data_IF_458930752981
#
_entry.id   IF_458930752981
#
_cell.length_a   1.000
_cell.length_b   1.000
_cell.length_c   1.000
_cell.angle_alpha   90.00
_cell.angle_beta   90.00
_cell.angle_gamma   90.00
#
_symmetry.space_group_name_H-M   'P 1'
#
loop_
_entity.id
_entity.type
_entity.pdbx_description
1 polymer ?
#
# COMPACT_ATOMS: atom_id res chain seq x y z
N UNK A 1 -9.28 -25.12 -0.31
CA UNK A 1 -8.12 -26.17 -0.83
C UNK A 1 -6.91 -24.99 -1.27
N UNK A 2 -6.11 -24.95 -1.01
CA UNK A 2 -4.63 -24.13 -1.42
C UNK A 2 -4.57 -23.82 -2.29
N UNK A 3 -5.01 -24.39 -3.63
CA UNK A 3 -5.14 -23.85 -5.11
C UNK A 3 -6.20 -22.44 -5.14
N UNK A 4 -7.33 -22.77 -4.02
CA UNK A 4 -8.22 -21.73 -4.42
C UNK A 4 -8.18 -20.28 -3.81
N UNK A 5 -7.39 -20.89 -2.64
CA UNK A 5 -6.75 -19.37 -1.89
C UNK A 5 -5.82 -18.69 -2.87
N UNK A 6 -4.55 -19.58 -3.89
CA UNK A 6 -3.27 -18.70 -3.92
C UNK A 6 -4.62 -17.93 -5.79
N UNK A 7 -5.50 -18.40 -6.20
CA UNK A 7 -6.54 -17.83 -7.40
C UNK A 7 -7.49 -16.89 -6.28
N UNK A 8 -7.65 -17.01 -5.44
CA UNK A 8 -7.93 -15.39 -4.79
C UNK A 8 -6.93 -14.49 -4.75
N UNK A 9 -5.94 -14.98 -3.82
CA UNK A 9 -4.60 -13.94 -3.83
C UNK A 9 -4.29 -13.15 -5.10
N UNK A 10 -4.21 -14.13 -5.96
CA UNK A 10 -3.89 -13.91 -7.83
C UNK A 10 -4.33 -12.66 -7.93
N UNK A 11 -6.25 -12.74 -7.85
CA UNK A 11 -6.95 -11.82 -7.99
C UNK A 11 -7.03 -10.70 -7.60
N UNK A 12 -6.63 -10.51 -6.68
CA UNK A 12 -6.41 -9.43 -5.86
C UNK A 12 -4.67 -9.00 -6.52
N UNK A 13 -4.27 -9.27 -5.98
CA UNK A 13 -3.06 -8.70 -7.10
C UNK A 13 -3.08 -8.16 -8.62
N UNK A 14 -3.26 -8.76 -9.03
CA UNK A 14 -4.23 -8.29 -10.75
C UNK A 14 -4.91 -7.12 -10.71
N UNK A 15 -6.14 -6.96 -9.30
CA UNK A 15 -6.75 -6.45 -9.02
C UNK A 15 -5.73 -4.68 -8.56
N UNK A 16 -4.95 -5.05 -8.36
CA UNK A 16 -4.15 -3.98 -7.52
C UNK A 16 -3.19 -3.29 -8.83
N UNK A 17 -3.34 -4.09 -9.53
CA UNK A 17 -2.04 -3.98 -10.56
C UNK A 17 -2.98 -2.77 -11.84
N UNK A 18 -4.58 -3.66 -12.19
CA UNK A 18 -5.42 -2.90 -12.79
C UNK A 18 -5.83 -1.37 -11.83
N UNK A 19 -5.88 -1.01 -10.76
CA UNK A 19 -5.82 0.05 -9.87
C UNK A 19 -4.71 0.78 -10.48
N UNK A 20 -3.13 0.55 -10.11
CA UNK A 20 -2.29 1.16 -10.49
C UNK A 20 -1.41 1.24 -12.05
N UNK A 21 -2.60 0.89 -12.81
CA UNK A 21 -2.35 1.48 -14.51
C UNK A 21 -3.71 1.73 -14.86
N UNK A 22 -4.84 2.88 -13.58
CA UNK A 22 -5.71 3.34 -13.29
C UNK A 22 -6.48 3.31 -14.83
N UNK A 23 -6.56 1.78 -14.28
CA UNK A 23 -8.33 0.61 -14.77
C UNK A 23 -9.40 0.73 -13.85
N UNK A 24 -9.98 1.43 -13.63
CA UNK A 24 -10.62 1.42 -12.40
C UNK A 24 -11.93 0.69 -12.34
N UNK A 25 -12.31 0.64 -13.42
CA UNK A 25 -13.55 -0.78 -14.13
C UNK A 25 -12.63 -1.93 -13.78
N UNK A 26 -11.53 -2.17 -14.48
CA UNK A 26 -11.36 -3.35 -14.21
C UNK A 26 -10.94 -3.64 -12.99
N UNK A 27 -10.42 -2.74 -12.06
CA UNK A 27 -9.63 -3.28 -10.84
C UNK A 27 -11.61 -3.51 -9.90
N UNK A 28 -12.51 -2.73 -10.17
CA UNK A 28 -13.90 -2.91 -9.65
C UNK A 28 -14.28 -4.35 -9.79
N UNK A 29 -13.86 -4.83 -11.11
CA UNK A 29 -14.52 -6.36 -11.39
C UNK A 29 -13.46 -7.18 -10.79
N UNK A 30 -12.51 -7.40 -10.84
CA UNK A 30 -11.42 -7.99 -9.89
C UNK A 30 -11.27 -8.44 -8.57
N UNK A 31 -11.63 -7.20 -8.03
CA UNK A 31 -11.91 -6.83 -6.45
C UNK A 31 -13.14 -7.36 -6.50
N UNK A 32 -14.27 -7.33 -7.25
CA UNK A 32 -15.53 -8.14 -6.98
C UNK A 32 -15.48 -9.62 -6.86
N UNK A 33 -15.22 -10.09 -8.13
CA UNK A 33 -14.41 -11.60 -7.80
C UNK A 33 -13.87 -12.00 -6.91
N UNK A 34 -12.44 -11.27 -6.71
CA UNK A 34 -11.78 -11.76 -5.21
C UNK A 34 -12.69 -11.79 -4.03
N UNK A 35 -13.73 -10.93 -3.81
CA UNK A 35 -14.73 -11.00 -3.13
C UNK A 35 -15.51 -12.25 -3.52
N UNK A 36 -16.34 -12.60 -4.05
CA UNK A 36 -17.18 -13.61 -4.51
C UNK A 36 -16.48 -15.29 -3.97
N UNK A 37 -15.25 -15.11 -4.47
CA UNK A 37 -14.25 -16.05 -4.19
C UNK A 37 -13.58 -16.27 -2.62
N UNK A 38 -13.42 -15.44 -2.14
CA UNK A 38 -13.16 -15.19 -0.61
C UNK A 38 -14.62 -15.71 0.26
N UNK A 39 -15.39 -15.78 -0.32
CA UNK A 39 -16.85 -15.80 0.22
C UNK A 39 -17.25 -17.04 0.28
N UNK A 40 -17.01 -17.58 -1.08
CA UNK A 40 -16.81 -19.27 -1.19
C UNK A 40 -16.39 -20.09 -0.29
N UNK A 41 -15.18 -19.55 0.14
CA UNK A 41 -13.82 -19.86 0.84
C UNK A 41 -13.78 -19.92 2.39
N UNK A 42 -14.83 -18.89 2.39
CA UNK A 42 -15.29 -18.75 3.87
C UNK A 42 -13.93 -18.16 4.47
N UNK A 43 -13.07 -17.09 3.83
CA UNK A 43 -11.87 -16.31 3.86
C UNK A 43 -12.14 -14.89 4.22
N UNK A 44 -12.44 -14.62 5.72
CA UNK A 44 -13.13 -13.23 6.23
C UNK A 44 -11.36 -12.17 5.81
N UNK A 45 -10.42 -13.18 5.92
CA UNK A 45 -9.37 -12.25 6.00
C UNK A 45 -9.30 -11.33 4.18
N UNK A 46 -9.62 -12.30 3.15
CA UNK A 46 -9.49 -11.94 1.93
C UNK A 46 -10.84 -11.00 1.55
N UNK A 47 -11.61 -11.64 2.27
CA UNK A 47 -13.25 -10.88 2.05
C UNK A 47 -12.92 -9.29 2.39
N UNK A 48 -12.53 -9.27 3.62
CA UNK A 48 -12.07 -7.81 4.45
C UNK A 48 -11.09 -7.09 3.28
N UNK A 49 -10.31 -7.48 3.04
CA UNK A 49 -9.25 -7.14 2.13
C UNK A 49 -9.78 -6.41 0.65
N UNK A 50 -10.80 -7.44 0.08
CA UNK A 50 -11.73 -6.93 -0.97
C UNK A 50 -12.72 -6.00 -0.60
N UNK A 51 -13.43 -5.99 0.08
CA UNK A 51 -14.02 -5.12 0.89
C UNK A 51 -13.86 -3.18 1.09
N UNK A 52 -12.53 -2.96 1.28
CA UNK A 52 -11.85 -1.94 2.01
C UNK A 52 -11.17 -1.64 0.42
N UNK A 53 -10.63 -2.45 -0.44
CA UNK A 53 -10.42 -1.79 -1.61
C UNK A 53 -11.26 -1.38 -2.53
N UNK A 54 -12.37 -2.08 -2.65
CA UNK A 54 -13.67 -1.78 -3.48
C UNK A 54 -14.47 -0.11 -2.52
N UNK A 55 -14.19 -0.14 -1.40
CA UNK A 55 -14.76 1.41 -0.94
C UNK A 55 -14.03 2.30 -1.39
N UNK A 56 -12.73 2.10 -1.29
CA UNK A 56 -11.36 3.37 -2.01
C UNK A 56 -11.87 3.28 -3.29
N UNK A 57 -12.06 2.24 -3.78
CA UNK A 57 -12.05 2.55 -5.64
C UNK A 57 -13.39 3.20 -5.98
N UNK A 58 -14.43 3.08 -5.40
CA UNK A 58 -15.63 3.87 -5.58
C UNK A 58 -15.42 5.23 -5.21
N UNK A 59 -15.05 5.37 -3.93
CA UNK A 59 -15.05 7.02 -3.87
C UNK A 59 -13.86 7.78 -5.14
N UNK A 60 -12.87 6.87 -5.17
CA UNK A 60 -11.82 7.43 -6.63
C UNK A 60 -12.55 7.88 -7.22
N UNK A 61 -13.44 6.66 -7.85
CA UNK A 61 -14.07 6.92 -9.38
C UNK A 61 -15.01 7.88 -9.49
N UNK A 62 -15.36 8.24 -8.27
CA UNK A 62 -16.32 9.34 -8.12
C UNK A 62 -17.86 8.37 -8.66
N UNK A 63 -17.71 7.33 -8.41
CA UNK A 63 -19.09 6.53 -8.43
C UNK A 63 -20.11 6.40 -7.36
N UNK A 64 -21.07 7.02 -7.05
CA UNK A 64 -21.85 7.29 -6.49
C UNK A 64 -22.91 6.29 -6.47
N UNK A 65 -23.21 5.39 -7.44
CA UNK A 65 -23.80 3.98 -7.31
C UNK A 65 -23.21 3.14 -6.81
N UNK A 66 -23.07 2.85 -5.43
CA UNK A 66 -22.58 1.33 -5.15
C UNK A 66 -23.64 0.56 -5.02
N UNK A 67 -23.70 -0.87 -5.12
CA UNK A 67 -25.03 -1.72 -5.20
C UNK A 67 -25.05 -1.62 -2.96
N UNK A 68 -26.25 -1.51 -2.30
CA UNK A 68 -26.97 -0.98 -1.00
C UNK A 68 -26.17 -2.49 -0.09
N UNK A 69 -26.37 -3.52 -0.70
CA UNK A 69 -25.58 -4.62 0.09
C UNK A 69 -24.13 -4.93 0.39
N UNK A 70 -23.52 -4.18 -0.77
CA UNK A 70 -21.83 -4.30 -0.82
C UNK A 70 -21.37 -2.82 0.00
N UNK A 71 -22.23 -1.60 0.28
CA UNK A 71 -21.95 -0.37 0.64
C UNK A 71 -22.16 -0.96 2.37
N UNK A 72 -23.10 -1.85 2.70
CA UNK A 72 -23.30 -2.33 4.36
C UNK A 72 -22.61 -3.55 4.58
N UNK A 73 -22.60 -4.40 3.61
CA UNK A 73 -20.89 -5.19 4.13
C UNK A 73 -20.16 -4.53 4.29
N UNK A 74 -18.99 -3.58 3.57
CA UNK A 74 -17.92 -2.60 3.72
C UNK A 74 -18.32 -2.13 5.43
N UNK A 75 -19.65 -1.34 5.33
CA UNK A 75 -19.46 -0.50 6.68
C UNK A 75 -19.39 -1.83 7.95
N UNK A 76 -20.03 -2.89 7.73
CA UNK A 76 -19.72 -4.30 8.71
C UNK A 76 -19.01 -4.77 8.62
N UNK A 77 -17.67 -4.92 7.67
CA UNK A 77 -16.80 -5.09 8.29
C UNK A 77 -15.73 -3.69 8.72
N UNK A 78 -15.47 -2.38 8.22
CA UNK A 78 -14.85 -1.71 8.41
C UNK A 78 -14.77 -1.30 10.16
N UNK A 79 -16.19 -2.38 10.71
CA UNK A 79 -16.59 -1.65 12.09
C UNK A 79 -15.70 -3.01 13.20
N UNK A 80 -15.20 -4.06 12.49
CA UNK A 80 -15.12 -5.10 13.19
C UNK A 80 -13.61 -5.32 13.03
N UNK A 81 -13.07 -4.08 11.95
CA UNK A 81 -11.82 -3.76 11.98
C UNK A 81 -11.00 -2.59 13.06
N UNK A 82 -9.99 -3.57 14.07
CA UNK A 82 -9.65 -2.27 14.79
C UNK A 82 -8.45 -1.58 14.34
N UNK A 83 -7.74 -1.85 13.40
CA UNK A 83 -6.54 -1.22 12.74
C UNK A 83 -6.71 -0.49 11.84
N UNK A 84 -7.61 -0.98 10.72
CA UNK A 84 -7.47 -0.06 9.58
C UNK A 84 -9.10 0.03 8.96
N UNK A 85 -10.31 -0.31 10.17
CA UNK A 85 -11.31 -0.03 10.00
C UNK A 85 -11.69 1.63 9.80
N UNK A 86 -10.59 2.20 10.73
CA UNK A 86 -11.08 3.88 10.45
C UNK A 86 -10.85 4.72 8.86
N UNK A 87 -10.09 4.28 8.27
CA UNK A 87 -10.11 4.67 6.57
C UNK A 87 -11.02 4.23 5.76
N UNK A 88 -11.30 2.96 6.02
CA UNK A 88 -12.88 1.89 5.02
C UNK A 88 -13.70 3.12 5.68
N UNK A 89 -14.02 3.29 7.25
CA UNK A 89 -15.24 4.10 7.33
C UNK A 89 -15.08 5.47 7.21
N UNK A 90 -14.46 6.41 6.80
CA UNK A 90 -13.96 7.47 5.66
C UNK A 90 -14.81 7.47 4.42
N UNK A 91 -14.28 6.40 3.79
CA UNK A 91 -14.62 6.21 2.63
C UNK A 91 -15.94 5.84 2.57
N UNK A 92 -16.50 5.11 3.52
CA UNK A 92 -18.18 4.53 3.45
C UNK A 92 -18.46 6.12 3.57
N UNK A 93 -18.06 7.44 4.84
CA UNK A 93 -18.90 8.35 4.94
C UNK A 93 -18.64 9.15 3.71
N UNK A 94 -17.91 9.09 3.26
CA UNK A 94 -17.69 10.19 1.76
C UNK A 94 -18.07 9.38 0.68
N UNK A 95 -18.67 8.30 0.71
CA UNK A 95 -19.65 7.67 -0.29
C UNK A 95 -21.28 7.92 -0.21
N UNK A 96 -21.23 8.60 1.07
CA UNK A 96 -22.55 8.37 2.11
C UNK A 96 -22.92 10.55 1.36
N UNK A 97 -22.08 10.94 1.49
CA UNK A 97 -22.02 12.05 1.80
C UNK A 97 -21.77 13.10 2.82
N UNK A 98 -21.75 12.16 3.77
CA UNK A 98 -21.28 12.59 5.25
C UNK A 98 -20.47 13.00 5.49
N UNK A 99 -19.95 14.24 5.48
CA UNK A 99 -18.92 14.88 5.35
C UNK A 99 -18.08 14.82 6.90
N UNK A 100 -19.37 15.13 7.96
CA UNK A 100 -18.72 15.68 9.30
C UNK A 100 -18.08 14.01 10.14
N UNK A 101 -19.05 13.19 9.68
CA UNK A 101 -18.96 11.56 9.89
C UNK A 101 -17.75 11.60 9.33
N UNK A 102 -17.12 11.79 8.02
CA UNK A 102 -15.76 11.52 7.16
C UNK A 102 -14.78 11.94 8.61
N UNK A 103 -15.06 13.36 8.74
CA UNK A 103 -14.11 13.91 9.68
C UNK A 103 -13.66 13.46 11.07
N UNK A 104 -14.47 12.91 11.27
CA UNK A 104 -14.77 12.28 12.50
C UNK A 104 -13.62 10.79 12.36
N UNK A 105 -14.09 10.28 11.82
CA UNK A 105 -13.68 9.12 11.43
C UNK A 105 -11.54 9.04 10.99
N UNK A 106 -11.25 10.37 10.45
CA UNK A 106 -9.91 10.55 9.48
C UNK A 106 -9.59 10.61 11.25
N UNK A 107 -9.77 11.89 12.17
CA UNK A 107 -9.59 12.36 13.60
C UNK A 107 -8.99 10.71 14.46
N UNK A 108 -9.85 9.94 14.22
CA UNK A 108 -9.64 8.66 14.56
C UNK A 108 -8.53 7.58 14.50
N UNK A 109 -8.28 7.99 12.97
CA UNK A 109 -7.43 6.82 12.07
C UNK A 109 -5.83 7.85 12.20
N UNK A 110 -5.88 9.31 12.52
CA UNK A 110 -4.61 10.08 13.02
C UNK A 110 -4.63 9.77 14.21
N UNK A 111 -5.44 9.69 14.89
CA UNK A 111 -4.81 9.60 16.69
C UNK A 111 -4.17 7.95 16.93
N UNK A 112 -4.51 6.97 15.95
CA UNK A 112 -3.97 5.46 15.82
C UNK A 112 -2.82 5.41 14.63
N UNK A 113 -2.06 6.70 14.51
CA UNK A 113 -1.07 6.33 13.12
C UNK A 113 0.25 6.99 13.72
N UNK A 114 1.74 5.93 13.32
CA UNK A 114 2.72 6.69 13.80
C UNK A 114 3.75 6.55 12.49
N UNK A 115 3.34 5.42 11.88
CA UNK A 115 4.42 5.66 10.51
C UNK A 115 4.04 6.44 9.32
N UNK A 116 4.89 7.18 8.90
CA UNK A 116 5.03 8.12 7.97
C UNK A 116 4.37 7.61 6.38
N UNK A 117 4.28 6.96 6.27
CA UNK A 117 3.41 6.22 4.98
C UNK A 117 1.75 6.49 5.29
N UNK A 118 1.50 5.70 6.18
CA UNK A 118 -0.10 6.11 6.83
C UNK A 118 -0.61 7.56 7.24
N UNK A 119 0.75 8.60 7.80
CA UNK A 119 0.42 9.85 7.61
C UNK A 119 0.22 10.34 6.03
N UNK A 120 1.12 10.22 4.92
CA UNK A 120 0.79 10.06 3.79
C UNK A 120 -0.84 10.31 3.41
N UNK A 121 -0.98 9.06 3.70
CA UNK A 121 -2.16 8.23 3.25
C UNK A 121 -3.62 9.18 3.71
N UNK A 122 -3.08 9.61 5.08
CA UNK A 122 -4.06 10.23 5.61
C UNK A 122 -4.25 11.48 5.21
N UNK A 123 -2.78 12.52 4.84
CA UNK A 123 -3.15 13.77 4.18
C UNK A 123 -3.93 13.51 2.87
N UNK A 124 -3.42 12.42 2.31
CA UNK A 124 -4.44 12.20 0.87
C UNK A 124 -5.94 12.16 0.97
N UNK A 125 -6.34 10.95 2.27
CA UNK A 125 -7.99 11.23 2.85
C UNK A 125 -8.41 12.65 3.01
N UNK A 126 -7.76 13.33 3.73
CA UNK A 126 -8.16 14.37 4.37
C UNK A 126 -8.13 15.57 2.87
N UNK A 127 -7.25 16.24 2.20
CA UNK A 127 -7.61 16.52 0.82
C UNK A 127 -8.72 15.83 -0.01
N UNK A 128 -9.46 14.57 0.08
CA UNK A 128 -10.54 13.91 -0.12
C UNK A 128 -12.04 14.43 0.00
N UNK A 129 -11.91 14.27 1.71
CA UNK A 129 -12.83 15.25 2.74
C UNK A 129 -12.99 16.71 1.81
N UNK A 130 -11.91 17.40 1.83
CA UNK A 130 -12.11 19.05 1.88
C UNK A 130 -12.42 19.30 0.28
N UNK A 131 -12.30 18.16 -0.65
CA UNK A 131 -12.45 18.67 -1.70
C UNK A 131 -13.91 17.97 -2.12
N UNK A 132 -14.25 17.67 -1.58
CA UNK A 132 -15.87 17.05 -1.36
C UNK A 132 -16.79 18.36 -0.92
N UNK A 133 -16.06 18.79 0.40
CA UNK A 133 -16.69 19.57 0.93
C UNK A 133 -16.32 21.40 0.42
N UNK A 134 -15.83 21.34 -0.83
CA UNK A 134 -15.68 22.50 -1.41
C UNK A 134 -14.70 23.21 -0.60
N UNK A 135 -14.25 23.00 -0.06
CA UNK A 135 -12.98 23.91 1.30
C UNK A 135 -11.82 23.80 0.76
N UNK A 136 -11.95 24.23 -0.95
CA UNK A 136 -10.46 24.31 -1.40
C UNK A 136 -9.30 24.38 -0.73
N UNK A 137 -9.07 25.65 -0.43
CA UNK A 137 -7.94 26.21 0.73
C UNK A 137 -7.12 25.00 1.51
N UNK A 138 -7.84 24.41 2.51
CA UNK A 138 -7.44 22.74 3.29
C UNK A 138 -7.27 22.16 2.05
N UNK A 139 -8.05 21.62 1.17
CA UNK A 139 -7.77 20.97 0.11
C UNK A 139 -6.46 21.01 -0.27
N UNK A 140 -5.82 22.05 -0.71
CA UNK A 140 -4.81 22.44 -0.79
C UNK A 140 -3.42 22.34 -0.19
N UNK A 141 -4.07 22.62 0.90
CA UNK A 141 -2.84 22.73 2.18
C UNK A 141 -2.42 20.64 2.23
N UNK A 142 -4.13 20.14 2.46
CA UNK A 142 -3.73 18.58 2.95
C UNK A 142 -3.02 18.24 1.48
N UNK A 143 -2.79 18.59 0.19
CA UNK A 143 -2.66 17.88 -0.75
C UNK A 143 -1.29 17.81 -0.79
N UNK A 144 -0.82 19.59 -0.78
CA UNK A 144 0.61 19.50 -0.09
C UNK A 144 1.35 18.81 0.68
N UNK A 145 0.78 18.23 1.59
CA UNK A 145 1.71 18.17 3.02
C UNK A 145 1.77 16.52 2.67
N UNK A 146 1.06 15.92 1.52
CA UNK A 146 0.63 14.84 0.97
C UNK A 146 2.03 14.33 0.07
N UNK A 147 2.19 15.24 -0.99
CA UNK A 147 2.97 15.71 -1.60
C UNK A 147 4.32 15.95 -1.12
N UNK A 148 4.60 16.44 0.14
CA UNK A 148 5.99 16.71 1.14
C UNK A 148 6.46 15.72 1.62
N UNK A 149 5.35 14.62 1.81
CA UNK A 149 5.44 13.08 3.13
C UNK A 149 6.12 12.41 2.12
N UNK A 150 5.33 12.25 0.99
CA UNK A 150 5.70 10.87 -0.49
C UNK A 150 6.93 11.44 -0.77
N UNK A 151 7.22 12.68 -0.98
CA UNK A 151 8.72 13.12 -1.87
C UNK A 151 9.78 12.44 -0.02
N UNK A 152 9.42 12.88 0.35
CA UNK A 152 10.43 12.36 1.85
C UNK A 152 10.79 10.81 1.74
N UNK A 153 9.22 10.30 1.59
CA UNK A 153 9.54 8.53 1.52
C UNK A 153 10.40 8.24 0.44
N UNK A 154 10.29 8.60 -0.53
CA UNK A 154 11.20 8.35 -1.82
C UNK A 154 12.36 9.08 -1.79
N UNK A 155 12.76 9.85 -1.05
CA UNK A 155 14.15 9.96 -0.73
C UNK A 155 15.13 9.21 -0.01
N UNK A 156 14.58 8.75 0.76
CA UNK A 156 14.63 8.12 2.04
C UNK A 156 14.97 6.52 1.47
N UNK A 157 14.16 5.96 0.50
CA UNK A 157 14.38 4.77 0.08
C UNK A 157 15.69 4.78 -0.97
N UNK A 158 15.43 5.93 -1.86
CA UNK A 158 16.64 5.98 -2.79
C UNK A 158 18.22 6.12 -2.04
N UNK A 159 18.28 6.75 -0.66
CA UNK A 159 19.28 7.22 -0.30
C UNK A 159 19.66 5.65 0.39
N UNK A 160 18.50 4.56 0.56
CA UNK A 160 18.66 3.53 1.53
C UNK A 160 19.02 2.66 0.28
N UNK A 161 18.91 2.44 -0.59
CA UNK A 161 18.94 1.37 -1.84
C UNK A 161 20.62 2.29 -2.09
N UNK A 162 20.86 3.12 -2.55
CA UNK A 162 22.09 3.79 -3.14
C UNK A 162 23.20 3.19 -1.42
N UNK A 163 23.15 3.07 -0.15
CA UNK A 163 23.41 2.62 0.31
C UNK A 163 23.96 1.70 0.79
N UNK A 164 22.86 0.67 0.30
CA UNK A 164 22.94 -0.91 0.03
C UNK A 164 24.06 -0.97 -1.06
N UNK A 165 23.87 -0.59 -2.40
CA UNK A 165 24.69 -0.98 -3.50
C UNK A 165 26.14 -0.78 -3.36
N UNK A 166 26.51 0.30 -2.71
CA UNK A 166 27.68 1.26 -2.37
C UNK A 166 28.35 0.11 -1.31
N UNK A 167 27.78 -0.80 -0.30
CA UNK A 167 28.16 -1.34 0.24
C UNK A 167 28.44 -2.97 -0.29
N UNK A 168 27.49 -3.75 -1.44
CA UNK A 168 27.82 -4.64 -1.97
C UNK A 168 28.96 -4.53 -2.50
N UNK A 169 29.26 -3.20 -3.34
CA UNK A 169 30.60 -2.97 -3.96
C UNK A 169 31.31 -2.98 -3.31
N UNK A 170 31.63 -2.84 -2.06
CA UNK A 170 32.88 -2.55 -1.28
C UNK A 170 33.26 -4.41 -0.79
N UNK A 171 31.96 -5.15 -0.34
CA UNK A 171 32.54 -6.17 -0.24
C UNK A 171 33.34 -7.14 -1.34
N UNK A 172 32.46 -6.83 -2.45
CA UNK A 172 33.08 -7.81 -3.62
C UNK A 172 34.36 -7.18 -3.83
N UNK A 173 35.08 -5.92 -4.15
CA UNK A 173 35.97 -5.56 -3.77
C UNK A 173 37.21 -5.92 -2.97
N UNK A 174 36.69 -6.32 -1.80
CA UNK A 174 36.73 -6.60 -0.89
C UNK A 174 37.55 -8.16 -0.72
N UNK A 175 36.42 -9.17 -1.15
CA UNK A 175 36.29 -10.50 -1.41
C UNK A 175 37.33 -11.05 -2.48
N UNK A 176 37.50 -10.02 -3.89
CA UNK A 176 38.64 -10.26 -4.85
C UNK A 176 40.06 -9.66 -4.27
N UNK A 177 40.05 -8.64 -3.69
CA UNK A 177 41.62 -8.23 -3.04
C UNK A 177 41.69 -9.32 -1.95
N UNK A 178 41.16 -10.09 -1.11
CA UNK A 178 41.53 -11.44 0.02
C UNK A 178 41.76 -12.25 -1.47
N UNK A 179 40.97 -12.74 -2.31
CA UNK A 179 41.46 -14.02 -3.62
C UNK A 179 43.13 -13.51 -4.09
N UNK A 180 43.23 -12.18 -4.30
CA UNK A 180 44.81 -11.96 -5.36
C UNK A 180 45.42 -11.99 -4.39
N UNK A 181 45.38 -12.12 -3.27
CA UNK A 181 45.93 -11.95 -1.66
C UNK A 181 47.02 -13.36 -1.65
N UNK A 182 45.78 -14.35 -1.34
CA UNK A 182 45.62 -15.60 -1.43
C UNK A 182 46.55 -16.45 -2.38
N UNK A 183 46.16 -15.73 -3.59
CA UNK A 183 47.13 -16.35 -5.28
C UNK A 183 48.31 -16.39 -5.28
N UNK A 184 48.55 -15.22 -4.60
CA UNK A 184 50.47 -14.75 -5.35
C UNK A 184 50.87 -15.31 -3.90
N UNK A 185 50.42 -15.37 -2.74
CA UNK A 185 50.84 -15.89 -1.31
C UNK A 185 51.09 -17.67 -2.21
N UNK A 186 50.17 -18.36 -2.40
CA UNK A 186 50.37 -19.52 -3.10
C UNK A 186 51.29 -20.17 -3.80
N UNK A 187 51.54 -18.58 -5.16
CA UNK A 187 52.49 -19.05 -5.99
C UNK A 187 53.68 -18.22 -5.50
N UNK A 188 53.78 -17.58 -4.19
CA UNK A 188 55.64 -17.63 -3.84
C UNK A 188 55.77 -18.81 -3.13
N UNK A 189 54.66 -19.51 -2.26
CA UNK A 189 55.06 -20.87 -1.65
C UNK A 189 55.71 -21.97 -2.93
N UNK A 190 54.90 -21.78 -3.92
CA UNK A 190 55.37 -22.95 -4.82
C UNK A 190 57.02 -23.01 -5.71
N UNK A 191 57.13 -21.29 -5.86
CA UNK A 191 58.32 -21.20 -6.58
C UNK A 191 59.65 -21.22 -5.39
N UNK A 192 59.55 -21.35 -3.86
CA UNK A 192 60.22 -21.26 -2.95
C UNK A 192 60.16 -22.81 -2.88
N UNK A 193 59.68 -23.94 -3.49
CA UNK A 193 59.76 -25.63 -2.99
C UNK A 193 60.37 -25.86 -4.24
N UNK A 194 60.59 -24.71 -5.30
CA UNK A 194 61.06 -25.65 -6.30
C UNK A 194 62.43 -25.44 -6.91
N UNK A 195 63.49 -24.69 -5.59
CA UNK A 195 64.54 -24.37 -5.22
C UNK A 195 65.08 -25.55 -4.35
#
# INVERSE_FOLDING_TARGET
>A
SDHVREETESTLDMAAAAFHSKDIEKAIRLYSAALDLADEQKNDHLAKASLTNLASLYVVSGKRQIPHDLLQRIELSARQDTLYGYHTLVDVNLLKNRIDSARHYLKLAEANTTDIRDMADLQYTAYRIEAQSKNFEKATENIHRYIYLTDSLTRSNMQFSAGMVEREYFQEQSAFAEYRMKNRTTLEIISISII
#
